data_IF_077762272635
#
_entry.id   IF_077762272635
#
_cell.length_a   1.000
_cell.length_b   1.000
_cell.length_c   1.000
_cell.angle_alpha   90.00
_cell.angle_beta   90.00
_cell.angle_gamma   90.00
#
_symmetry.space_group_name_H-M   'P 1'
#
loop_
_entity.id
_entity.type
_entity.pdbx_description
1 polymer ?
#
# COMPACT_ATOMS: atom_id res chain seq x y z
N UNK A 1 -19.67 -18.23 6.29
CA UNK A 1 -19.65 -17.18 5.63
C UNK A 1 -19.90 -17.02 3.83
N UNK A 2 -20.74 -16.14 3.35
CA UNK A 2 -20.67 -16.69 1.88
C UNK A 2 -19.48 -15.94 1.47
N UNK A 3 -18.57 -16.39 1.46
CA UNK A 3 -16.79 -16.56 0.34
C UNK A 3 -17.23 -15.94 -0.84
N UNK A 4 -16.27 -15.27 -1.42
CA UNK A 4 -17.03 -14.91 -2.76
C UNK A 4 -17.67 -13.96 -3.32
N UNK A 5 -18.84 -13.45 -2.72
CA UNK A 5 -19.73 -12.25 -3.39
C UNK A 5 -19.19 -11.11 -3.21
N UNK A 6 -18.03 -10.20 -2.30
CA UNK A 6 -17.34 -9.23 -2.73
C UNK A 6 -16.43 -9.32 -2.29
N UNK A 7 -15.55 -10.26 -2.68
CA UNK A 7 -14.02 -10.44 -2.18
C UNK A 7 -13.88 -12.16 -2.82
N UNK A 8 -12.91 -12.26 -3.53
CA UNK A 8 -11.96 -13.57 -3.81
C UNK A 8 -11.73 -14.48 -2.47
N UNK A 9 -11.72 -15.52 -2.77
CA UNK A 9 -10.80 -16.50 -1.77
C UNK A 9 -9.67 -16.32 -1.34
N UNK A 10 -9.60 -15.93 -0.15
CA UNK A 10 -8.18 -14.88 0.57
C UNK A 10 -8.08 -13.54 0.60
N UNK A 11 -9.69 -13.14 0.39
CA UNK A 11 -10.11 -11.19 0.13
C UNK A 11 -8.87 -10.87 -0.90
N UNK A 12 -8.81 -9.86 -1.30
CA UNK A 12 -8.39 -9.02 -2.91
C UNK A 12 -6.56 -9.02 -1.94
N UNK A 13 -5.90 -8.71 -2.77
CA UNK A 13 -4.30 -8.85 -2.72
C UNK A 13 -3.75 -7.45 -3.09
N UNK A 14 -3.16 -6.83 -2.61
CA UNK A 14 -2.00 -5.89 -2.90
C UNK A 14 -1.00 -5.76 -2.75
N UNK A 15 -0.20 -5.88 -4.13
CA UNK A 15 1.18 -6.13 -4.70
C UNK A 15 1.79 -4.34 -4.19
N UNK A 16 3.00 -4.65 -3.30
CA UNK A 16 3.75 -3.35 -3.05
C UNK A 16 5.50 -4.26 -3.99
N UNK A 17 5.66 -2.73 -4.98
CA UNK A 17 6.61 -3.15 -5.52
C UNK A 17 8.00 -2.68 -4.99
N UNK A 18 8.76 -2.30 -5.15
CA UNK A 18 10.65 -1.81 -4.91
C UNK A 18 10.71 -1.34 -6.47
N UNK A 19 10.57 0.20 -6.73
CA UNK A 19 10.87 0.37 -7.87
C UNK A 19 12.68 0.98 -8.22
N UNK A 20 13.39 0.70 -6.88
CA UNK A 20 15.38 0.28 -7.18
C UNK A 20 15.45 -0.77 -7.65
N UNK A 21 14.43 -2.24 -7.57
CA UNK A 21 14.87 -3.09 -7.75
C UNK A 21 15.55 -3.63 -9.32
N UNK A 22 16.92 -4.05 -9.69
CA UNK A 22 17.50 -4.29 -10.67
C UNK A 22 16.26 -5.36 -11.49
N UNK A 23 15.70 -6.04 -11.09
CA UNK A 23 14.36 -6.45 -12.34
C UNK A 23 13.30 -6.42 -11.11
N UNK A 24 12.07 -5.57 -11.26
CA UNK A 24 11.28 -4.89 -10.86
C UNK A 24 9.92 -6.06 -10.99
N UNK A 25 10.45 -6.89 -11.73
CA UNK A 25 9.34 -8.23 -11.90
C UNK A 25 9.69 -9.34 -11.33
N UNK A 26 10.84 -9.56 -10.83
CA UNK A 26 11.17 -10.37 -10.19
C UNK A 26 10.20 -10.65 -8.22
N UNK A 27 10.16 -12.06 -8.03
CA UNK A 27 9.25 -12.27 -6.77
C UNK A 27 9.83 -11.37 -5.73
N UNK A 28 11.15 -11.45 -5.48
CA UNK A 28 11.76 -11.03 -4.50
C UNK A 28 11.38 -9.27 -4.48
N UNK A 29 11.15 -8.26 -5.49
CA UNK A 29 11.04 -7.17 -5.37
C UNK A 29 9.32 -6.78 -5.24
N UNK A 30 8.73 -7.83 -5.09
CA UNK A 30 7.13 -7.94 -4.87
C UNK A 30 6.63 -8.64 -3.27
N UNK A 31 6.60 -7.91 -2.99
CA UNK A 31 5.44 -8.17 -1.35
C UNK A 31 3.86 -8.17 -1.90
N UNK A 32 3.87 -9.26 -1.23
CA UNK A 32 2.00 -9.43 -1.53
C UNK A 32 1.74 -9.08 0.15
N UNK A 33 0.76 -8.32 0.12
CA UNK A 33 -0.41 -8.95 1.17
C UNK A 33 -1.89 -8.79 0.84
N UNK A 34 -2.27 -9.91 1.12
CA UNK A 34 -3.37 -10.49 1.43
C UNK A 34 -4.83 -10.25 1.94
N UNK A 35 -5.63 -10.83 2.30
CA UNK A 35 -6.87 -10.98 3.54
C UNK A 35 -7.58 -9.13 3.35
N UNK A 36 -7.21 -7.74 2.04
CA UNK A 36 -8.50 -7.10 1.97
C UNK A 36 -10.18 -7.60 1.66
N UNK A 37 -11.11 -7.50 2.48
CA UNK A 37 -12.34 -7.70 2.49
C UNK A 37 -12.87 -6.91 1.47
N UNK A 38 -12.43 -5.92 0.50
CA UNK A 38 -12.77 -5.16 -0.41
C UNK A 38 -11.92 -4.59 -1.76
N UNK A 39 -12.50 -4.47 -2.46
CA UNK A 39 -11.57 -4.07 -3.56
C UNK A 39 -11.39 -2.09 -2.71
N UNK A 40 -12.32 -1.81 -2.38
CA UNK A 40 -12.04 -0.49 -1.69
C UNK A 40 -11.35 0.18 -1.23
N UNK A 41 -11.54 -0.96 0.19
CA UNK A 41 -10.17 -1.27 0.76
C UNK A 41 -8.35 -1.45 0.46
N UNK A 42 -8.67 -2.63 -0.13
CA UNK A 42 -7.49 -2.81 -0.95
C UNK A 42 -6.80 -1.21 -1.62
N UNK A 43 -7.95 -0.68 -2.47
CA UNK A 43 -7.25 0.62 -3.54
C UNK A 43 -7.25 1.59 -2.15
N UNK A 44 -8.10 1.70 -0.91
CA UNK A 44 -7.41 3.30 -0.02
C UNK A 44 -6.12 2.51 0.75
N UNK A 45 -5.96 1.21 0.66
CA UNK A 45 -4.37 0.75 1.17
C UNK A 45 -3.27 1.14 0.63
N UNK A 46 -3.48 0.86 -0.91
CA UNK A 46 -2.36 1.78 -2.21
C UNK A 46 -2.44 2.90 -2.11
N UNK A 47 -3.83 3.38 -2.61
CA UNK A 47 -3.38 4.81 -2.53
C UNK A 47 -2.65 5.35 -1.16
N UNK A 48 -2.81 4.89 0.39
CA UNK A 48 -2.05 5.70 1.47
C UNK A 48 -0.46 5.03 1.67
N UNK A 49 -0.54 4.12 1.05
CA UNK A 49 1.18 3.07 0.75
C UNK A 49 1.75 4.05 0.00
N UNK A 50 1.33 4.34 -1.44
CA UNK A 50 2.14 5.11 -2.08
C UNK A 50 2.12 6.14 -1.63
N UNK A 51 0.94 7.20 -1.31
CA UNK A 51 1.29 8.06 -0.34
C UNK A 51 2.24 8.70 0.40
N UNK A 52 2.48 7.57 0.94
CA UNK A 52 4.01 7.23 2.65
C UNK A 52 4.95 7.28 1.72
N UNK A 53 5.35 6.17 1.02
CA UNK A 53 6.19 6.40 0.19
C UNK A 53 6.85 7.15 -0.70
N UNK A 54 5.93 8.21 -1.22
CA UNK A 54 6.31 9.59 -2.15
C UNK A 54 6.84 10.70 -0.81
N UNK A 55 6.05 10.61 0.27
CA UNK A 55 6.76 11.61 1.43
C UNK A 55 8.28 10.90 1.95
N UNK A 56 8.39 9.66 1.91
CA UNK A 56 9.45 9.39 2.31
C UNK A 56 10.90 9.48 2.02
N UNK A 57 10.45 8.85 0.03
CA UNK A 57 11.33 9.96 -0.90
C UNK A 57 11.41 11.60 -0.99
N UNK A 58 10.79 12.52 -0.54
CA UNK A 58 10.92 13.91 -0.37
C UNK A 58 12.22 14.27 0.34
N UNK A 59 13.18 15.02 -0.38
CA UNK A 59 14.07 15.91 0.23
C UNK A 59 13.64 16.96 0.72
N UNK A 60 14.62 17.87 1.54
CA UNK A 60 14.54 19.21 1.81
C UNK A 60 14.20 20.48 0.92
N UNK A 61 13.32 21.07 0.01
CA UNK A 61 14.02 22.20 -0.85
C UNK A 61 13.52 21.69 -2.43
N UNK A 62 13.32 20.27 -2.37
CA UNK A 62 13.41 19.46 -3.71
C UNK A 62 11.60 20.05 -4.37
N UNK A 63 11.95 20.16 -5.82
CA UNK A 63 10.47 20.38 -6.78
C UNK A 63 9.62 19.16 -6.77
N UNK A 64 8.55 18.89 -6.98
CA UNK A 64 7.74 18.06 -7.67
C UNK A 64 8.12 16.95 -8.42
N UNK A 65 8.83 17.87 -9.56
CA UNK A 65 9.54 16.70 -10.11
C UNK A 65 10.34 16.05 -9.73
N UNK A 66 11.65 16.58 -9.17
CA UNK A 66 12.88 15.79 -8.14
C UNK A 66 12.47 15.14 -7.14
N UNK A 67 10.94 15.30 -6.61
CA UNK A 67 10.14 13.81 -5.66
C UNK A 67 9.88 12.97 -6.25
N UNK A 68 9.09 13.40 -7.41
CA UNK A 68 8.79 12.24 -8.36
C UNK A 68 10.04 11.43 -8.74
N UNK A 69 10.67 11.47 -9.06
CA UNK A 69 12.24 11.08 -9.99
C UNK A 69 12.91 10.37 -8.69
N UNK A 70 12.82 10.76 -7.51
CA UNK A 70 13.62 10.41 -6.39
C UNK A 70 12.28 9.09 -5.83
N UNK A 71 11.22 8.75 -6.08
CA UNK A 71 10.23 7.99 -5.51
C UNK A 71 10.15 7.05 -7.09
N UNK A 72 10.39 7.32 -7.91
CA UNK A 72 10.39 6.46 -9.02
C UNK A 72 12.19 5.76 -8.59
N UNK A 73 13.12 6.28 -8.35
CA UNK A 73 14.29 6.00 -8.25
C UNK A 73 14.93 5.01 -6.70
N UNK A 74 13.67 4.97 -5.93
CA UNK A 74 14.05 4.89 -4.25
C UNK A 74 12.56 4.28 -4.01
N UNK A 75 11.76 4.37 -4.16
CA UNK A 75 10.50 4.29 -3.85
C UNK A 75 9.67 3.14 -3.87
N UNK A 76 8.36 2.83 -3.22
CA UNK A 76 7.76 1.73 -3.56
C UNK A 76 6.71 2.11 -4.32
N UNK A 77 6.30 1.57 -5.27
CA UNK A 77 4.63 1.26 -5.60
C UNK A 77 3.90 0.17 -5.10
N UNK A 78 2.26 0.69 -5.36
CA UNK A 78 1.40 -0.46 -4.84
C UNK A 78 0.33 -0.34 -6.02
N UNK A 79 -0.25 -1.40 -6.08
CA UNK A 79 -1.46 -1.63 -6.79
C UNK A 79 -2.35 -3.06 -6.23
N UNK A 80 -4.12 -3.01 -6.75
CA UNK A 80 -4.17 -4.20 -6.42
C UNK A 80 -4.46 -5.53 -7.40
N UNK A 81 -4.15 -6.51 -6.77
CA UNK A 81 -3.51 -7.57 -7.89
C UNK A 81 -5.38 -7.87 -8.36
N UNK A 82 -5.54 -8.02 -9.73
CA UNK A 82 -6.68 -8.81 -10.45
C UNK A 82 -8.19 -7.81 -10.40
N UNK A 83 -7.57 -6.64 -10.25
CA UNK A 83 -8.50 -5.26 -10.09
C UNK A 83 -9.29 -4.66 -11.57
N UNK A 84 -8.66 -5.26 -12.19
CA UNK A 84 -8.58 -4.32 -13.79
C UNK A 84 -8.78 -2.79 -13.85
N UNK A 85 -9.77 -2.48 -14.51
CA UNK A 85 -10.05 -1.28 -14.76
C UNK A 85 -10.86 -0.09 -13.53
N UNK A 86 -10.82 -1.05 -12.38
CA UNK A 86 -11.59 -0.73 -11.19
C UNK A 86 -10.43 -0.53 -10.32
N UNK A 87 -9.21 -0.76 -10.46
CA UNK A 87 -8.16 -1.13 -9.30
C UNK A 87 -7.30 0.36 -9.58
N UNK A 88 -6.75 1.46 -8.20
CA UNK A 88 -6.44 2.30 -8.78
C UNK A 88 -4.93 2.33 -8.65
N UNK A 89 -4.11 3.18 -9.50
CA UNK A 89 -2.95 2.93 -10.18
C UNK A 89 -1.58 4.66 -9.13
N UNK A 90 -1.09 4.60 -9.06
CA UNK A 90 0.02 5.93 -8.39
C UNK A 90 0.29 6.50 -10.07
N UNK A 91 0.02 6.54 -10.95
CA UNK A 91 -0.12 7.05 -12.22
C UNK A 91 -1.15 8.26 -12.15
N UNK A 92 -2.43 7.70 -11.45
CA UNK A 92 -3.43 9.01 -10.78
C UNK A 92 -3.33 9.99 -10.30
N UNK A 93 -2.43 9.76 -8.91
CA UNK A 93 -2.39 10.83 -8.23
C UNK A 93 -0.63 11.38 -7.85
N UNK A 94 -0.16 10.60 -8.71
CA UNK A 94 1.31 10.90 -8.23
C UNK A 94 1.88 12.09 -8.68
N UNK A 95 1.71 12.91 -9.40
CA UNK A 95 1.84 14.02 -9.89
C UNK A 95 1.19 15.29 -8.97
N UNK A 96 -0.07 14.82 -8.05
CA UNK A 96 -0.44 15.55 -7.12
C UNK A 96 0.06 15.54 -5.76
N UNK A 97 0.59 14.49 -5.03
CA UNK A 97 1.46 13.75 -4.01
C UNK A 97 2.82 14.65 -4.14
N UNK A 98 3.61 14.32 -5.38
CA UNK A 98 4.92 15.14 -5.31
C UNK A 98 4.65 16.70 -5.23
N UNK A 99 3.23 17.60 -5.42
CA UNK A 99 3.50 18.75 -5.54
C UNK A 99 2.84 19.40 -4.12
N UNK A 100 2.25 18.68 -3.26
CA UNK A 100 1.30 18.70 -2.13
C UNK A 100 1.73 18.25 -0.86
N UNK A 101 2.85 18.65 -0.43
CA UNK A 101 3.66 17.41 0.81
C UNK A 101 2.87 17.47 2.05
N UNK A 102 2.99 16.53 2.93
CA UNK A 102 1.99 16.22 3.68
C UNK A 102 3.13 15.68 5.36
N UNK A 103 2.63 16.82 6.35
CA UNK A 103 3.30 16.12 7.22
C UNK A 103 3.48 14.67 7.98
N UNK A 104 4.43 14.63 8.91
CA UNK A 104 4.25 13.03 9.38
C UNK A 104 2.97 12.54 10.63
N UNK A 105 2.54 11.52 10.06
CA UNK A 105 0.83 10.98 11.16
C UNK A 105 0.01 11.91 10.17
N UNK A 106 0.20 12.76 9.08
CA UNK A 106 -1.02 12.67 8.56
C UNK A 106 -2.16 11.44 7.81
N UNK A 107 -3.14 11.35 7.88
CA UNK A 107 -4.44 10.48 7.76
C UNK A 107 -3.91 9.79 6.47
N UNK A 108 -3.93 10.77 5.23
CA UNK A 108 -3.98 9.98 4.14
C UNK A 108 -2.20 9.53 3.74
N UNK A 109 -1.57 9.36 4.88
CA UNK A 109 -0.20 8.87 5.26
C UNK A 109 -0.41 7.57 5.76
N UNK A 110 -0.97 7.26 6.87
CA UNK A 110 -1.81 6.37 7.43
C UNK A 110 -2.26 4.99 6.87
N UNK A 111 -1.21 4.06 6.25
CA UNK A 111 -2.11 3.08 5.31
C UNK A 111 -1.80 1.45 6.29
N UNK A 112 -1.03 1.92 7.76
CA UNK A 112 -1.07 1.27 8.85
C UNK A 112 -2.28 0.56 9.04
N UNK A 113 -3.29 2.35 9.59
CA UNK A 113 -4.71 1.75 10.07
C UNK A 113 -5.44 0.81 9.21
N UNK A 114 -5.46 0.62 7.59
CA UNK A 114 -6.26 -0.04 6.92
C UNK A 114 -5.41 -1.28 6.28
N UNK A 115 -3.87 -1.56 6.98
CA UNK A 115 -3.43 -3.19 6.98
C UNK A 115 -3.60 -4.14 7.79
N UNK A 116 -4.55 -5.38 7.04
CA UNK A 116 -5.19 -6.83 7.45
C UNK A 116 -4.45 -7.09 8.19
N UNK A 117 -2.90 -7.16 8.00
CA UNK A 117 -2.14 -7.99 8.92
C UNK A 117 -2.12 -7.76 10.04
N UNK A 118 -2.58 -6.34 10.38
CA UNK A 118 -2.86 -5.81 11.94
C UNK A 118 -4.08 -6.92 12.91
N UNK A 119 -5.06 -7.41 12.10
CA UNK A 119 -6.13 -7.95 12.93
C UNK A 119 -5.12 -9.40 13.29
N UNK A 120 -4.75 -10.02 12.43
CA UNK A 120 -4.09 -11.15 12.44
C UNK A 120 -3.65 -11.65 13.87
N UNK A 121 -2.61 -10.32 14.59
CA UNK A 121 -1.46 -10.80 15.25
C UNK A 121 -2.45 -10.01 16.40
N UNK A 122 -3.55 -10.07 16.47
CA UNK A 122 -4.35 -10.17 17.98
C UNK A 122 -4.98 -10.74 18.40
N UNK A 123 -4.99 -12.33 17.51
CA UNK A 123 -5.93 -13.63 18.12
C UNK A 123 -5.04 -14.77 19.08
N UNK A 124 -3.98 -14.11 19.44
CA UNK A 124 -3.38 -15.26 19.93
C UNK A 124 -3.06 -14.99 21.47
N UNK A 125 -3.79 -14.33 21.80
CA UNK A 125 -3.33 -13.73 23.73
C UNK A 125 -4.84 -14.37 24.36
N UNK A 126 -5.44 -14.88 24.13
CA UNK A 126 -6.51 -16.02 24.85
C UNK A 126 -6.65 -16.78 24.73
N UNK A 127 -5.59 -17.58 26.11
CA UNK A 127 -5.90 -19.10 26.63
C UNK A 127 -5.00 -19.55 27.35
N UNK A 128 -4.32 -19.33 28.42
CA UNK A 128 -3.63 -20.13 29.59
C UNK A 128 -3.37 -19.52 30.66
N UNK A 129 -4.71 -19.17 31.27
CA UNK A 129 -4.37 -18.91 32.68
C UNK A 129 -5.70 -19.54 33.65
N UNK A 130 -5.63 -20.78 33.93
CA UNK A 130 -6.96 -21.38 34.54
C UNK A 130 -6.68 -22.72 34.89
N UNK A 131 -5.82 -23.10 35.71
CA UNK A 131 -6.29 -23.88 37.01
C UNK A 131 -5.29 -24.10 37.56
#
# INVERSE_FOLDING_TARGET
>A
MIAGLFAPEGGWVVRIRDLSAEDPASPEAVEEVAGFATLMHANAFARRYVRDSVERCRVPGATAEEVAAHWHAFGEDAEVADAGVLGWTSATELAHFAANPLPAGDEERDWRSLDPRRDEDGEDDEDEAGA
#
